data_IF_464082638272
#
_entry.id   IF_464082638272
#
_cell.length_a   1.000
_cell.length_b   1.000
_cell.length_c   1.000
_cell.angle_alpha   90.00
_cell.angle_beta   90.00
_cell.angle_gamma   90.00
#
_symmetry.space_group_name_H-M   'P 1'
#
loop_
_entity.id
_entity.type
_entity.pdbx_description
1 polymer ?
#
# COMPACT_ATOMS: atom_id res chain seq x y z
N UNK A 1 -8.25 -21.06 2.55
CA UNK A 1 -8.48 -19.96 1.80
C UNK A 1 -8.01 -20.33 0.54
N UNK A 2 -8.67 -19.83 -0.62
CA UNK A 2 -8.10 -19.73 -2.20
C UNK A 2 -7.24 -18.84 -2.90
N UNK A 3 -6.58 -19.44 -3.62
CA UNK A 3 -5.59 -18.34 -3.94
C UNK A 3 -6.22 -17.87 -5.15
N UNK A 4 -5.57 -17.09 -5.64
CA UNK A 4 -5.79 -15.74 -7.27
C UNK A 4 -7.04 -15.58 -6.85
N UNK A 5 -7.74 -14.98 -5.98
CA UNK A 5 -9.31 -14.58 -5.47
C UNK A 5 -8.62 -13.20 -5.09
N UNK A 6 -10.03 -12.66 -4.72
CA UNK A 6 -10.42 -10.96 -4.52
C UNK A 6 -11.81 -11.60 -3.28
N UNK A 7 -11.28 -11.27 -1.80
CA UNK A 7 -12.50 -11.48 -1.30
C UNK A 7 -13.25 -10.43 -0.74
N UNK A 8 -14.65 -10.26 -1.01
CA UNK A 8 -14.98 -8.92 -0.56
C UNK A 8 -15.21 -9.54 0.47
N UNK A 9 -15.08 -8.08 1.37
CA UNK A 9 -15.63 -7.59 2.88
C UNK A 9 -15.01 -6.34 3.81
N UNK A 10 -14.78 -6.10 4.75
CA UNK A 10 -13.25 -5.44 5.43
C UNK A 10 -12.89 -6.16 5.64
N UNK A 11 -11.66 -5.34 5.26
CA UNK A 11 -10.34 -5.97 5.30
C UNK A 11 -9.81 -6.39 7.02
N UNK A 12 -9.81 -5.93 7.46
CA UNK A 12 -9.42 -6.80 8.88
C UNK A 12 -10.76 -7.75 9.32
N UNK A 13 -11.81 -7.89 8.92
CA UNK A 13 -12.50 -9.36 8.94
C UNK A 13 -11.87 -10.43 8.14
N UNK A 14 -11.58 -10.04 6.88
CA UNK A 14 -11.51 -11.04 5.43
C UNK A 14 -9.92 -11.40 6.63
N UNK A 15 -8.91 -10.48 7.01
CA UNK A 15 -7.40 -10.97 7.68
C UNK A 15 -7.81 -11.65 8.65
N UNK A 16 -8.27 -11.47 9.41
CA UNK A 16 -8.58 -12.75 10.10
C UNK A 16 -9.12 -13.96 10.41
N UNK A 17 -9.75 -14.00 9.45
CA UNK A 17 -9.93 -15.57 8.95
C UNK A 17 -8.49 -16.41 7.88
N UNK A 18 -7.62 -15.76 8.08
CA UNK A 18 -6.31 -16.18 7.08
C UNK A 18 -5.76 -16.97 8.37
N UNK A 19 -4.99 -17.85 7.88
CA UNK A 19 -4.11 -18.57 9.22
C UNK A 19 -2.49 -17.81 9.11
N UNK A 20 -2.16 -17.78 10.18
CA UNK A 20 -0.88 -17.08 10.61
C UNK A 20 0.62 -17.72 9.49
N UNK A 21 1.10 -16.57 8.97
CA UNK A 21 2.55 -16.98 8.21
C UNK A 21 2.33 -17.75 6.54
N UNK A 22 1.14 -17.12 5.83
CA UNK A 22 0.88 -17.70 4.66
C UNK A 22 1.37 -16.71 3.75
N UNK A 23 1.46 -15.36 4.00
CA UNK A 23 1.61 -14.72 2.82
C UNK A 23 3.58 -15.06 2.68
N UNK A 24 4.14 -14.18 1.67
CA UNK A 24 5.54 -14.33 1.51
C UNK A 24 5.65 -12.52 1.35
N UNK A 25 5.00 -11.71 1.04
CA UNK A 25 4.96 -10.24 1.24
C UNK A 25 3.65 -9.70 0.56
N UNK A 26 3.11 -8.60 1.13
CA UNK A 26 2.31 -7.83 0.51
C UNK A 26 2.50 -6.46 0.45
N UNK A 27 1.57 -5.74 -0.49
CA UNK A 27 1.80 -4.43 -1.62
C UNK A 27 0.21 -3.97 -1.37
N UNK A 28 -0.14 -2.36 -0.94
CA UNK A 28 -0.80 -2.37 -0.77
C UNK A 28 -1.21 -0.55 -0.89
N UNK A 29 -1.92 0.10 -1.22
CA UNK A 29 -2.03 1.55 -1.23
C UNK A 29 -3.55 1.57 -0.83
N UNK A 30 -3.54 1.88 0.78
CA UNK A 30 -4.90 1.96 1.48
C UNK A 30 -5.75 3.22 1.12
N UNK A 31 -6.99 3.83 1.38
CA UNK A 31 -7.76 5.13 1.32
C UNK A 31 -6.52 5.65 2.34
N UNK A 32 -6.65 7.19 2.07
CA UNK A 32 -5.57 7.84 2.65
C UNK A 32 -5.86 9.07 3.48
N UNK A 33 -7.95 8.75 4.40
CA UNK A 33 -8.09 9.36 4.79
C UNK A 33 -8.33 11.51 4.61
N UNK A 34 -8.67 11.56 3.43
CA UNK A 34 -8.17 12.41 2.37
C UNK A 34 -9.47 13.94 2.76
N UNK A 35 -10.63 13.47 2.95
CA UNK A 35 -11.69 13.99 2.38
C UNK A 35 -12.16 15.45 4.12
N UNK A 36 -11.23 14.86 4.91
CA UNK A 36 -11.02 16.33 5.55
C UNK A 36 -9.77 17.30 5.63
N UNK A 37 -9.71 17.07 4.46
CA UNK A 37 -8.99 18.40 3.92
C UNK A 37 -9.53 19.68 2.92
N UNK A 38 -10.45 19.46 2.91
CA UNK A 38 -11.78 20.39 2.41
C UNK A 38 -11.64 20.45 0.62
N UNK A 39 -11.79 19.77 0.68
CA UNK A 39 -12.41 19.55 -1.19
C UNK A 39 -12.89 20.52 -1.63
N UNK A 40 -11.79 21.64 -1.31
CA UNK A 40 -12.85 22.85 -2.29
C UNK A 40 -13.22 22.82 -3.39
N UNK A 41 -14.04 23.36 -3.73
CA UNK A 41 -14.65 23.60 -5.05
C UNK A 41 -13.30 24.17 -5.99
N UNK A 42 -12.90 23.50 -7.11
CA UNK A 42 -11.79 23.77 -7.77
C UNK A 42 -10.92 23.06 -7.90
N UNK A 43 -11.28 21.30 -7.50
CA UNK A 43 -10.50 20.41 -8.01
C UNK A 43 -10.88 19.51 -9.50
N UNK A 44 -9.92 20.11 -10.43
CA UNK A 44 -10.01 19.88 -11.97
C UNK A 44 -10.62 18.30 -12.16
N UNK A 45 -10.69 17.66 -11.08
CA UNK A 45 -10.69 16.53 -11.46
C UNK A 45 -11.60 15.89 -10.39
N UNK A 46 -12.63 16.63 -9.47
CA UNK A 46 -13.61 16.14 -8.68
C UNK A 46 -13.28 15.30 -7.19
N UNK A 47 -14.03 15.40 -6.22
CA UNK A 47 -13.56 14.35 -5.49
C UNK A 47 -13.37 12.67 -5.64
N UNK A 48 -12.08 11.97 -5.08
CA UNK A 48 -12.24 10.60 -5.44
C UNK A 48 -13.25 10.21 -4.36
N UNK A 49 -14.65 9.87 -4.75
CA UNK A 49 -15.57 9.05 -4.10
C UNK A 49 -15.54 7.84 -4.23
N UNK A 50 -15.05 7.14 -3.02
CA UNK A 50 -15.26 5.64 -2.62
C UNK A 50 -16.32 4.84 -2.63
N UNK A 51 -16.99 3.89 -3.96
CA UNK A 51 -18.21 3.60 -2.92
C UNK A 51 -18.98 3.34 -2.39
N UNK A 52 -17.71 2.39 -1.07
CA UNK A 52 -18.58 1.61 0.05
C UNK A 52 -17.21 2.40 1.41
N UNK A 53 -16.65 3.23 1.12
CA UNK A 53 -15.61 3.44 2.08
C UNK A 53 -15.59 4.90 2.91
N UNK A 54 -15.36 4.88 3.87
CA UNK A 54 -15.65 6.61 3.94
C UNK A 54 -14.56 6.84 4.45
N UNK A 55 -13.64 7.57 3.13
CA UNK A 55 -12.49 8.51 3.55
C UNK A 55 -12.49 9.63 3.95
N UNK A 56 -13.67 9.99 5.24
CA UNK A 56 -13.30 11.21 5.98
C UNK A 56 -13.72 10.88 7.65
N UNK A 57 -12.50 9.72 8.09
CA UNK A 57 -12.85 9.56 9.22
C UNK A 57 -11.78 10.51 10.30
N UNK A 58 -12.05 10.55 11.70
CA UNK A 58 -11.62 10.87 12.70
C UNK A 58 -9.92 10.76 12.61
N UNK A 59 -8.81 11.16 12.51
CA UNK A 59 -7.85 11.42 12.35
C UNK A 59 -6.81 9.96 13.16
N UNK A 60 -7.63 10.03 14.70
CA UNK A 60 -7.17 9.40 15.37
C UNK A 60 -8.08 7.88 15.22
N UNK A 61 -9.21 7.77 14.71
CA UNK A 61 -9.91 6.89 14.30
C UNK A 61 -9.03 5.56 13.35
N UNK A 62 -9.14 6.63 11.99
CA UNK A 62 -8.15 6.16 10.83
C UNK A 62 -6.60 5.80 11.46
N UNK A 63 -6.38 6.01 12.04
CA UNK A 63 -4.84 5.45 12.68
C UNK A 63 -4.88 4.17 13.59
N UNK A 64 -6.05 4.49 14.19
CA UNK A 64 -6.11 2.83 15.13
C UNK A 64 -6.75 1.70 14.20
N UNK A 65 -7.11 1.90 13.12
CA UNK A 65 -7.45 1.03 12.28
C UNK A 65 -6.22 0.35 11.03
N UNK A 66 -5.80 1.57 10.90
CA UNK A 66 -4.45 1.38 9.82
C UNK A 66 -3.69 0.19 10.99
N UNK A 67 -3.47 0.73 12.20
CA UNK A 67 -2.66 -0.09 13.45
C UNK A 67 -2.76 -1.53 13.34
N UNK A 68 -4.45 -1.94 13.36
CA UNK A 68 -5.24 -3.04 13.55
C UNK A 68 -4.94 -3.84 12.60
N UNK A 69 -4.94 -3.40 11.16
CA UNK A 69 -4.95 -4.16 10.10
C UNK A 69 -3.28 -4.33 9.71
N UNK A 70 -2.56 -3.36 10.22
CA UNK A 70 -1.16 -3.62 9.76
C UNK A 70 -0.72 -4.83 10.96
N UNK A 71 -0.90 -4.66 12.23
CA UNK A 71 -0.73 -5.82 13.09
C UNK A 71 -1.35 -7.51 12.67
N UNK A 72 -2.88 -7.30 11.93
CA UNK A 72 -3.07 -8.54 11.08
C UNK A 72 -2.26 -9.32 10.26
N UNK A 73 -1.90 -8.46 9.39
CA UNK A 73 -0.90 -8.61 8.39
C UNK A 73 0.56 -8.89 8.40
N UNK A 74 1.03 -8.41 9.63
CA UNK A 74 1.92 -8.93 10.79
C UNK A 74 1.71 -10.39 10.85
N UNK A 75 1.24 -10.79 11.35
CA UNK A 75 0.55 -12.15 11.84
C UNK A 75 0.36 -13.09 10.78
N UNK A 76 -0.65 -12.56 9.63
CA UNK A 76 -0.31 -13.38 8.42
C UNK A 76 1.12 -13.69 7.54
N UNK A 77 1.79 -12.67 7.32
CA UNK A 77 3.16 -12.79 6.89
C UNK A 77 4.04 -13.53 7.55
N UNK A 78 4.98 -13.72 6.70
CA UNK A 78 6.04 -15.05 6.93
C UNK A 78 6.78 -14.49 7.60
N UNK A 79 7.49 -15.07 8.56
CA UNK A 79 8.94 -14.13 8.96
C UNK A 79 10.18 -14.31 8.19
N UNK A 80 10.68 -13.32 7.74
CA UNK A 80 11.60 -13.02 6.74
C UNK A 80 10.63 -12.40 5.19
N UNK A 81 9.39 -12.42 5.91
CA UNK A 81 8.64 -11.54 4.39
C UNK A 81 8.82 -10.08 4.97
N UNK A 82 7.82 -9.64 3.83
CA UNK A 82 7.56 -7.72 3.65
C UNK A 82 6.15 -7.51 3.24
N UNK A 83 6.26 -6.28 4.09
CA UNK A 83 4.86 -5.11 3.83
C UNK A 83 5.37 -4.13 2.94
N UNK A 84 4.73 -3.52 1.60
CA UNK A 84 5.06 -2.67 1.10
C UNK A 84 4.04 -1.50 1.06
N UNK A 85 3.96 -0.40 2.18
CA UNK A 85 2.88 -0.06 2.24
C UNK A 85 2.90 1.62 1.40
N UNK A 86 2.31 1.92 0.19
CA UNK A 86 1.97 2.66 -0.15
C UNK A 86 0.78 4.40 0.28
N UNK A 87 1.76 5.09 0.79
CA UNK A 87 0.76 6.21 1.42
C UNK A 87 1.61 7.67 1.27
N UNK A 88 0.39 8.38 1.26
CA UNK A 88 0.76 9.81 1.07
C UNK A 88 1.09 10.43 2.52
N UNK A 89 2.23 11.64 2.35
CA UNK A 89 2.35 12.23 3.76
C UNK A 89 0.79 13.50 3.29
N UNK A 90 0.11 13.99 4.66
CA UNK A 90 -0.85 14.78 4.37
C UNK A 90 -0.75 15.97 4.93
N UNK A 91 -0.20 16.79 3.55
CA UNK A 91 -0.27 18.84 4.63
C UNK A 91 -1.17 19.24 4.85
N UNK A 92 -1.22 19.67 6.11
CA UNK A 92 -2.74 20.65 5.97
C UNK A 92 -1.98 21.77 6.69
N UNK A 93 -3.42 23.23 6.61
CA UNK A 93 -2.51 24.48 6.65
C UNK A 93 -1.49 24.81 8.24
N UNK A 94 -1.81 24.22 9.11
CA UNK A 94 -1.01 24.27 10.13
C UNK A 94 -0.04 23.00 10.60
N UNK A 95 0.23 21.91 9.97
CA UNK A 95 0.16 20.86 10.07
C UNK A 95 0.87 19.47 9.01
N UNK A 96 1.20 18.66 9.42
CA UNK A 96 1.31 17.84 8.45
C UNK A 96 1.16 16.29 9.09
N UNK A 97 0.67 15.31 8.46
CA UNK A 97 0.51 14.51 9.18
C UNK A 97 1.27 12.71 8.27
N UNK A 98 2.19 12.89 9.33
CA UNK A 98 2.98 11.34 8.20
C UNK A 98 2.70 9.83 8.88
N UNK A 99 2.49 8.75 7.59
CA UNK A 99 2.34 8.21 8.06
C UNK A 99 3.31 7.04 9.39
N UNK A 100 4.61 7.52 9.53
CA UNK A 100 5.27 6.94 10.15
C UNK A 100 4.77 7.17 11.79
N UNK A 101 3.91 8.05 11.95
CA UNK A 101 3.38 7.96 13.13
C UNK A 101 2.11 6.86 14.33
N UNK A 102 1.86 6.04 13.30
CA UNK A 102 1.33 5.13 13.64
C UNK A 102 2.26 3.99 12.64
N UNK A 103 3.42 3.98 12.05
CA UNK A 103 3.35 2.62 11.36
C UNK A 103 4.58 2.59 12.73
N UNK A 104 5.31 3.29 14.04
CA UNK A 104 5.95 2.77 14.37
C UNK A 104 5.05 2.49 15.84
N UNK A 105 3.76 2.17 15.46
CA UNK A 105 2.90 1.49 16.23
C UNK A 105 3.07 -0.03 16.22
N UNK A 106 3.21 -0.38 15.40
CA UNK A 106 2.78 -1.55 14.69
C UNK A 106 3.99 -2.40 14.76
N UNK A 107 3.58 -4.01 15.02
CA UNK A 107 4.82 -5.00 15.33
C UNK A 107 5.72 -4.93 14.40
N UNK A 108 5.80 -4.07 12.73
CA UNK A 108 6.56 -4.26 11.37
C UNK A 108 8.13 -3.76 11.97
N UNK A 109 8.88 -3.65 11.58
CA UNK A 109 10.21 -2.68 11.48
C UNK A 109 10.25 -2.18 10.27
N UNK A 110 10.54 -0.80 9.76
CA UNK A 110 10.58 -0.34 9.32
C UNK A 110 12.12 -0.07 8.49
N UNK A 111 11.93 -0.83 7.53
CA UNK A 111 13.53 -1.26 6.68
C UNK A 111 14.09 -0.08 6.32
N UNK A 112 13.06 0.77 5.20
CA UNK A 112 13.50 1.59 4.20
C UNK A 112 12.04 2.74 3.83
N UNK A 113 12.30 3.84 3.62
CA UNK A 113 11.59 4.95 3.24
C UNK A 113 11.71 5.00 1.78
N UNK A 114 10.54 4.68 0.85
CA UNK A 114 11.04 4.72 -0.71
C UNK A 114 10.38 6.12 -1.33
N UNK A 115 10.65 6.96 -1.81
CA UNK A 115 10.10 7.98 -2.58
C UNK A 115 9.91 7.97 -3.62
N UNK A 116 8.41 7.42 -4.18
CA UNK A 116 7.81 7.61 -5.02
C UNK A 116 7.46 8.94 -5.82
N UNK A 117 8.22 9.51 -6.79
CA UNK A 117 8.15 10.64 -7.41
C UNK A 117 7.32 10.90 -8.59
N UNK A 118 6.40 10.68 -8.37
CA UNK A 118 5.50 10.97 -9.63
C UNK A 118 5.41 11.68 -11.14
N UNK A 119 6.53 12.92 -10.79
CA UNK A 119 6.84 13.82 -11.44
C UNK A 119 5.76 14.93 -11.90
N UNK A 120 4.52 14.67 -11.56
CA UNK A 120 3.54 15.49 -11.09
C UNK A 120 3.13 16.08 -10.35
N UNK A 121 2.23 16.89 -9.94
CA UNK A 121 1.63 17.86 -8.49
C UNK A 121 0.24 17.36 -9.16
N UNK A 122 -0.76 17.34 -8.22
CA UNK A 122 -1.85 17.40 -8.82
C UNK A 122 -3.23 18.29 -7.02
N UNK A 123 -2.19 18.44 -6.64
CA UNK A 123 -2.67 19.99 -5.00
C UNK A 123 -1.68 20.78 -5.46
N UNK A 124 -2.14 21.67 -6.18
CA UNK A 124 -1.25 23.55 -5.55
C UNK A 124 -2.16 24.24 -5.21
N UNK A 125 -2.13 23.77 -3.63
CA UNK A 125 -1.67 24.63 -3.02
C UNK A 125 -0.86 25.95 -2.40
N UNK A 126 -1.69 26.93 -1.97
CA UNK A 126 -0.44 28.16 -1.68
C UNK A 126 0.48 28.09 -0.28
N UNK A 127 0.12 26.80 0.87
CA UNK A 127 0.19 26.96 2.15
C UNK A 127 2.00 25.98 2.19
N UNK A 128 2.08 24.96 0.91
CA UNK A 128 3.35 24.07 0.82
C UNK A 128 3.99 24.00 -0.41
N UNK A 129 5.00 23.90 -0.57
CA UNK A 129 5.22 23.11 -2.26
C UNK A 129 4.74 22.00 -2.67
N UNK A 130 4.15 22.33 -3.60
CA UNK A 130 3.59 21.62 -4.58
C UNK A 130 4.32 20.06 -4.38
N UNK A 131 3.31 18.87 -4.12
CA UNK A 131 3.46 17.72 -3.85
C UNK A 131 3.27 16.65 -4.86
N UNK A 132 4.32 16.01 -5.04
CA UNK A 132 4.53 15.39 -6.45
C UNK A 132 5.29 13.65 -6.30
N UNK A 133 5.08 13.58 -4.72
CA UNK A 133 5.76 12.49 -4.28
C UNK A 133 4.74 11.89 -3.56
N UNK A 134 4.77 10.66 -3.33
CA UNK A 134 4.32 9.74 -2.37
C UNK A 134 5.35 8.55 -1.24
N UNK A 135 5.49 8.17 -0.67
CA UNK A 135 5.78 7.51 0.43
C UNK A 135 5.60 5.62 0.26
N UNK A 136 6.62 5.11 0.00
CA UNK A 136 6.55 3.84 0.03
C UNK A 136 6.90 3.30 1.15
N UNK A 137 6.79 2.46 2.41
CA UNK A 137 7.41 2.27 3.81
C UNK A 137 7.43 0.66 3.39
N UNK A 138 8.64 0.26 3.09
CA UNK A 138 9.21 -0.61 3.26
C UNK A 138 9.43 -1.87 4.54
N UNK A 139 8.07 -2.19 5.22
CA UNK A 139 8.16 -3.07 6.52
C UNK A 139 8.49 -4.36 6.25
N UNK A 140 9.02 -4.74 7.67
CA UNK A 140 9.64 -5.84 7.54
C UNK A 140 9.52 -6.51 8.47
N UNK A 141 9.48 -7.89 8.62
CA UNK A 141 8.86 -9.34 9.72
C UNK A 141 10.74 -9.76 10.08
N UNK A 142 11.57 -9.32 10.64
CA UNK A 142 12.15 -10.65 11.24
C UNK A 142 12.09 -11.88 10.95
N UNK A 143 13.29 -12.53 10.64
CA UNK A 143 13.20 -13.97 10.68
C UNK A 143 13.85 -14.10 12.30
N UNK A 144 15.29 -13.57 12.62
CA UNK A 144 15.37 -14.24 14.09
C UNK A 144 15.84 -12.52 14.81
N UNK A 145 16.18 -11.97 16.00
CA UNK A 145 16.89 -11.07 16.07
C UNK A 145 18.28 -10.44 15.72
N UNK A 146 19.03 -11.22 14.63
CA UNK A 146 20.55 -11.34 14.10
C UNK A 146 20.45 -11.34 13.38
N UNK A 147 19.66 -11.31 11.79
CA UNK A 147 19.29 -11.68 10.84
C UNK A 147 19.36 -10.36 10.03
N UNK A 148 20.37 -9.86 8.89
CA UNK A 148 19.93 -9.30 8.04
C UNK A 148 19.59 -9.69 6.67
N UNK A 149 18.34 -9.85 6.42
CA UNK A 149 18.28 -10.90 4.79
C UNK A 149 18.66 -9.89 4.09
N UNK A 150 20.06 -10.19 3.16
CA UNK A 150 20.30 -9.27 1.95
C UNK A 150 19.24 -9.55 1.06
N UNK A 151 18.57 -8.31 0.67
CA UNK A 151 18.52 -9.11 -1.13
C UNK A 151 19.10 -9.11 -2.16
N UNK A 152 19.24 -10.50 -2.47
CA UNK A 152 20.48 -10.66 -3.52
C UNK A 152 19.95 -10.91 -5.30
N UNK A 153 18.55 -10.02 -5.20
CA UNK A 153 18.49 -9.92 -6.80
C UNK A 153 18.64 -9.03 -7.59
N UNK A 154 19.55 -9.42 -8.84
CA UNK A 154 19.75 -8.28 -9.38
C UNK A 154 18.48 -7.12 -9.86
N UNK A 155 17.50 -6.88 -9.48
CA UNK A 155 16.82 -6.11 -9.00
C UNK A 155 16.41 -5.27 -7.60
N UNK A 156 17.28 -5.41 -7.10
CA UNK A 156 17.48 -5.00 -5.42
C UNK A 156 18.45 -3.65 -5.79
N UNK A 157 19.18 -3.56 -6.67
CA UNK A 157 20.16 -2.46 -7.38
C UNK A 157 19.36 -0.98 -7.06
N UNK A 158 18.59 -1.26 -6.93
CA UNK A 158 17.21 -0.28 -7.10
C UNK A 158 17.31 1.21 -6.51
N UNK A 159 17.76 2.22 -6.74
CA UNK A 159 17.96 3.53 -6.19
C UNK A 159 16.54 3.94 -4.86
N UNK A 160 16.57 4.34 -4.21
CA UNK A 160 15.44 4.69 -2.80
C UNK A 160 14.26 5.54 -3.61
N UNK A 161 14.77 6.56 -4.53
CA UNK A 161 13.70 6.98 -5.60
C UNK A 161 13.40 7.04 -6.89
N UNK A 162 12.36 5.98 -6.36
CA UNK A 162 11.39 5.62 -8.22
C UNK A 162 10.92 6.70 -8.46
N UNK A 163 11.25 6.94 -10.16
CA UNK A 163 10.83 7.79 -11.06
C UNK A 163 9.54 7.33 -11.83
N UNK A 164 8.15 7.31 -11.76
CA UNK A 164 7.51 6.79 -13.13
C UNK A 164 5.93 7.72 -12.56
N UNK A 165 5.12 8.27 -13.91
CA UNK A 165 3.46 8.41 -14.15
C UNK A 165 2.65 7.63 -13.12
N UNK A 166 1.89 7.93 -12.24
CA UNK A 166 0.29 7.36 -11.70
C UNK A 166 0.08 6.85 -13.11
N UNK A 167 -0.94 5.80 -12.98
CA UNK A 167 -1.74 5.55 -13.94
C UNK A 167 -2.94 6.59 -14.08
N UNK A 168 -3.38 6.71 -15.28
CA UNK A 168 -4.46 7.93 -15.39
C UNK A 168 -5.44 6.69 -16.16
N UNK A 169 -5.79 5.88 -16.94
CA UNK A 169 -6.14 5.06 -17.67
C UNK A 169 -7.04 4.07 -16.97
N UNK A 170 -7.20 3.47 -15.64
CA UNK A 170 -7.21 2.49 -14.99
C UNK A 170 -9.16 3.52 -14.56
N UNK A 171 -9.51 2.12 -14.22
CA UNK A 171 -11.57 2.72 -14.05
C UNK A 171 -10.95 2.96 -12.15
N UNK A 172 -9.84 3.15 -11.75
CA UNK A 172 -9.89 2.92 -10.62
C UNK A 172 -9.73 4.40 -9.92
N UNK A 173 -10.59 5.12 -8.95
CA UNK A 173 -10.25 6.80 -9.26
C UNK A 173 -8.81 7.12 -8.43
N UNK A 174 -7.97 5.99 -7.68
CA UNK A 174 -6.58 6.46 -7.42
C UNK A 174 -5.83 5.18 -7.91
N UNK A 175 -5.62 4.17 -8.66
CA UNK A 175 -4.73 3.56 -8.70
C UNK A 175 -3.15 3.56 -8.67
N UNK A 176 -2.56 3.05 -7.99
CA UNK A 176 -0.83 2.84 -8.20
C UNK A 176 -0.60 2.42 -9.83
N UNK A 177 0.94 2.53 -10.35
CA UNK A 177 1.07 1.72 -11.51
C UNK A 177 1.82 0.87 -11.55
N UNK A 178 1.21 -0.08 -12.42
CA UNK A 178 1.95 -1.91 -12.80
C UNK A 178 3.09 -1.89 -12.34
N UNK A 179 4.12 -0.94 -12.78
CA UNK A 179 5.42 -0.79 -12.68
C UNK A 179 5.86 -0.87 -10.84
N UNK A 180 5.00 -0.56 -9.94
CA UNK A 180 5.12 -0.27 -8.51
C UNK A 180 5.17 -2.36 -8.05
N UNK A 181 4.16 -2.78 -8.39
CA UNK A 181 3.96 -3.99 -7.56
C UNK A 181 4.96 -4.74 -8.40
N UNK A 182 5.32 -4.99 -9.77
CA UNK A 182 6.07 -5.52 -10.50
C UNK A 182 7.61 -5.72 -9.99
N UNK A 183 8.17 -4.09 -9.79
CA UNK A 183 9.49 -3.87 -9.18
C UNK A 183 9.54 -4.42 -8.16
N UNK A 184 8.27 -4.23 -6.90
CA UNK A 184 8.88 -4.97 -5.48
C UNK A 184 8.51 -6.74 -5.62
N UNK A 185 7.88 -7.06 -6.34
CA UNK A 185 7.61 -8.93 -6.16
C UNK A 185 8.95 -9.04 -6.84
N UNK A 186 9.81 -8.77 -8.32
CA UNK A 186 10.71 -9.03 -8.84
C UNK A 186 11.97 -8.83 -7.70
N UNK A 187 12.04 -7.72 -7.25
CA UNK A 187 13.21 -7.36 -6.02
C UNK A 187 13.53 -8.18 -4.80
N UNK A 188 12.24 -9.09 -4.51
CA UNK A 188 12.26 -10.09 -3.56
C UNK A 188 12.19 -10.85 -3.62
N UNK A 189 10.88 -11.77 -4.59
CA UNK A 189 10.78 -13.12 -4.88
C UNK A 189 11.43 -13.18 -5.60
N UNK A 190 12.37 -12.66 -6.25
CA UNK A 190 13.38 -13.05 -7.60
C UNK A 190 12.97 -14.24 -8.53
N UNK A 191 12.04 -14.47 -9.28
CA UNK A 191 11.58 -15.46 -9.90
C UNK A 191 11.18 -16.70 -8.91
N UNK A 192 11.00 -16.46 -7.77
CA UNK A 192 10.22 -17.62 -7.13
C UNK A 192 8.90 -17.41 -7.23
N UNK A 193 8.45 -18.29 -7.45
CA UNK A 193 6.90 -18.51 -6.98
C UNK A 193 6.60 -17.93 -5.38
N UNK A 194 5.54 -17.17 -5.41
CA UNK A 194 5.46 -16.74 -3.94
C UNK A 194 3.71 -16.24 -4.09
N UNK A 195 3.20 -16.01 -2.38
CA UNK A 195 2.14 -15.71 -2.10
C UNK A 195 2.17 -14.30 -1.99
N UNK A 196 1.32 -13.75 -2.88
CA UNK A 196 1.02 -11.68 -2.37
C UNK A 196 -0.22 -11.80 -1.87
N UNK A 197 0.01 -10.89 -1.06
CA UNK A 197 -1.23 -10.33 -0.64
C UNK A 197 -1.41 -8.68 -0.62
N UNK A 198 -2.68 -8.14 -1.20
CA UNK A 198 -2.83 -7.12 -1.01
C UNK A 198 -4.67 -6.82 -0.36
N UNK A 199 -4.63 -6.38 1.15
CA UNK A 199 -5.53 -5.37 1.56
C UNK A 199 -6.46 -4.73 1.16
N UNK A 200 -6.38 -3.99 0.02
CA UNK A 200 -6.82 -2.97 -0.29
C UNK A 200 -6.85 -3.20 -1.88
N UNK A 201 -7.27 -4.11 -2.37
CA UNK A 201 -6.84 -4.71 -3.88
C UNK A 201 -7.28 -3.66 -4.87
N UNK A 202 -8.52 -3.01 -4.69
CA UNK A 202 -9.15 -2.02 -5.98
C UNK A 202 -9.24 -2.86 -7.06
N UNK A 203 -8.62 -2.06 -8.19
CA UNK A 203 -8.83 -2.53 -9.68
C UNK A 203 -8.16 -4.07 -9.80
N UNK A 204 -7.47 -4.77 -8.86
CA UNK A 204 -6.98 -5.42 -9.34
C UNK A 204 -5.11 -5.15 -9.79
N UNK A 205 -4.38 -3.99 -9.52
CA UNK A 205 -3.14 -3.58 -10.01
C UNK A 205 -2.09 -4.98 -9.42
N UNK A 206 -1.95 -5.33 -8.12
CA UNK A 206 -1.49 -6.02 -7.77
C UNK A 206 -1.74 -7.52 -8.31
N UNK A 207 -2.69 -7.77 -8.23
CA UNK A 207 -3.32 -9.29 -9.10
C UNK A 207 -2.34 -9.49 -10.64
N UNK A 208 -2.57 -8.29 -11.22
CA UNK A 208 -2.09 -8.37 -12.60
C UNK A 208 -0.50 -8.67 -12.14
N UNK A 209 0.20 -8.07 -11.55
CA UNK A 209 1.56 -7.99 -11.61
C UNK A 209 1.58 -9.26 -10.83
N UNK A 210 1.06 -9.72 -9.79
CA UNK A 210 1.28 -11.29 -9.28
C UNK A 210 1.18 -12.41 -10.57
N UNK A 211 0.44 -12.28 -11.45
CA UNK A 211 0.02 -13.06 -12.47
C UNK A 211 1.07 -12.83 -13.51
N UNK A 212 1.39 -11.91 -13.82
CA UNK A 212 2.65 -11.48 -14.96
C UNK A 212 4.06 -12.53 -14.38
N UNK A 213 3.97 -12.57 -13.29
CA UNK A 213 5.61 -12.87 -12.77
C UNK A 213 5.35 -13.98 -11.55
N UNK A 214 4.04 -15.24 -11.94
CA UNK A 214 3.99 -16.07 -12.06
C UNK A 214 3.99 -16.68 -10.55
N UNK A 215 3.38 -15.44 -10.03
CA UNK A 215 2.92 -15.57 -8.46
C UNK A 215 1.44 -15.59 -8.16
N UNK A 216 0.89 -16.29 -7.20
CA UNK A 216 -0.14 -16.55 -6.47
C UNK A 216 -0.46 -15.31 -5.71
N UNK A 217 -1.66 -14.86 -5.73
CA UNK A 217 -2.27 -13.71 -5.04
C UNK A 217 -3.43 -13.99 -4.13
N UNK A 218 -3.87 -13.21 -3.51
CA UNK A 218 -4.87 -13.20 -2.64
C UNK A 218 -5.40 -11.61 -2.40
N UNK A 219 -6.38 -11.06 -2.76
CA UNK A 219 -6.33 -9.72 -2.98
C UNK A 219 -7.95 -9.77 -1.59
N UNK A 220 -8.02 -8.37 -1.52
CA UNK A 220 -9.35 -7.88 -0.26
C UNK A 220 -9.94 -6.62 -0.87
N UNK A 221 -11.35 -6.73 -1.04
CA UNK A 221 -11.87 -5.06 -1.41
C UNK A 221 -13.45 -5.25 -0.99
N UNK A 222 -13.89 -4.38 -0.54
CA UNK A 222 -15.51 -3.70 0.29
C UNK A 222 -16.05 -3.69 -1.02
N UNK A 223 -15.63 -3.38 -2.19
CA UNK A 223 -16.46 -2.92 -3.51
C UNK A 223 -16.77 -4.29 -4.03
N UNK A 224 -18.37 -4.50 -4.57
CA UNK A 224 -18.43 -5.94 -5.73
C UNK A 224 -18.10 -5.09 -7.08
N UNK A 225 -17.92 -3.89 -7.02
CA UNK A 225 -17.47 -4.11 -8.48
C UNK A 225 -15.97 -4.10 -8.94
N UNK A 226 -15.26 -4.22 -7.93
CA UNK A 226 -13.58 -4.77 -8.14
C UNK A 226 -13.58 -6.31 -8.17
N UNK A 227 -14.45 -7.04 -8.17
CA UNK A 227 -14.58 -8.81 -7.75
C UNK A 227 -15.06 -9.40 -8.77
#
# INVERSE_FOLDING_TARGET
MNLNKIYLGECLDVLKSFDDKVFDIGITSPPYNKLQSGGGKGSLFGPIIYDCFNDTLPEDEYQSQQIEVLNELYRTIKPGGSFFYNHKVRHRKNSTIHPIEWLTKTDWSIKQEIVWDRMTAINMRGFHFWQNDERIYWLYKPKNDNTSDEMKSKHAKLLSIWRFLPDRYNNHPAPFPLVLPIRIIKSLLNGKNGLVIDPYMGSGTTAVASKLLECDYVGIDVSEKYI
#
